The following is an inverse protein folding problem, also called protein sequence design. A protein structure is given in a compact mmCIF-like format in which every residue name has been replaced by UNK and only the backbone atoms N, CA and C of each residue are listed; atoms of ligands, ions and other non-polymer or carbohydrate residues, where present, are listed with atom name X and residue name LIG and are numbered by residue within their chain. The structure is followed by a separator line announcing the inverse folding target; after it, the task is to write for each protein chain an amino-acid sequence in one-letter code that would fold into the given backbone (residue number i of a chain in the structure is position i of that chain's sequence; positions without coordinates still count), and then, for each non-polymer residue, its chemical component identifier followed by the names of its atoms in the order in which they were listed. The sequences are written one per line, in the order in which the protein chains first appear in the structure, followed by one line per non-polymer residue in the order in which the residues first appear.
data_IF_719206551349
#
_entry.id   IF_719206551349
#
_cell.length_a   1.000
_cell.length_b   1.000
_cell.length_c   1.000
_cell.angle_alpha   90.00
_cell.angle_beta   90.00
_cell.angle_gamma   90.00
#
_symmetry.space_group_name_H-M   'P 1'
#
loop_
_entity.id
_entity.type
_entity.pdbx_description
1 polymer ?
#
# COMPACT_ATOMS: atom_id res chain seq x y z
N UNK A 1 1.48 25.59 -13.65
CA UNK A 1 2.57 24.53 -13.96
C UNK A 1 1.92 23.43 -14.14
N UNK A 2 2.48 22.57 -15.15
CA UNK A 2 1.80 21.04 -15.34
C UNK A 2 2.54 20.21 -14.41
N UNK A 3 2.21 19.29 -13.45
CA UNK A 3 2.68 17.92 -12.97
C UNK A 3 2.98 17.31 -13.66
N UNK A 4 4.00 16.45 -14.01
CA UNK A 4 4.48 15.29 -14.97
C UNK A 4 4.09 13.95 -14.15
N UNK A 5 2.90 13.40 -13.97
CA UNK A 5 3.45 12.10 -13.34
C UNK A 5 3.61 10.16 -14.22
N UNK A 6 4.57 10.02 -13.68
CA UNK A 6 5.17 9.14 -14.33
C UNK A 6 4.75 7.50 -13.93
N UNK A 7 4.21 6.67 -14.27
CA UNK A 7 4.54 4.96 -13.50
C UNK A 7 5.60 4.27 -13.79
N UNK A 8 6.02 4.14 -12.31
CA UNK A 8 7.63 2.94 -12.91
C UNK A 8 6.86 1.69 -12.81
N UNK A 9 7.06 0.59 -13.12
CA UNK A 9 6.96 -0.33 -12.85
C UNK A 9 8.51 -0.73 -12.14
N UNK A 10 8.79 -2.11 -11.54
CA UNK A 10 10.04 -2.04 -10.58
C UNK A 10 9.57 -3.72 -10.15
N UNK A 11 10.20 -4.33 -10.59
CA UNK A 11 10.44 -6.37 -10.23
C UNK A 11 11.29 -6.48 -8.89
N UNK A 12 10.77 -6.82 -7.90
CA UNK A 12 11.38 -7.39 -6.06
C UNK A 12 12.21 -8.28 -7.10
N UNK A 13 13.64 -8.28 -6.22
CA UNK A 13 14.30 -9.48 -6.59
C UNK A 13 14.73 -10.18 -5.05
N UNK A 14 14.46 -11.69 -5.38
CA UNK A 14 14.25 -12.67 -4.37
C UNK A 14 14.15 -11.88 -2.78
N UNK A 15 13.02 -11.18 -2.67
CA UNK A 15 12.67 -11.68 -1.32
C UNK A 15 13.30 -12.86 -0.08
N UNK A 16 13.97 -12.70 0.68
CA UNK A 16 13.67 -13.72 1.45
C UNK A 16 12.63 -13.98 2.35
N UNK A 17 12.66 -15.47 3.36
CA UNK A 17 11.06 -15.87 3.73
C UNK A 17 10.63 -14.73 4.72
N UNK A 18 11.24 -14.17 5.36
CA UNK A 18 10.98 -13.41 6.12
C UNK A 18 9.85 -12.21 5.54
N UNK A 19 10.65 -11.11 4.76
CA UNK A 19 10.68 -10.09 3.83
C UNK A 19 9.38 -10.39 3.20
N UNK A 20 8.97 -11.63 2.71
CA UNK A 20 7.99 -12.61 1.89
C UNK A 20 6.40 -12.97 2.74
N UNK A 21 6.81 -12.69 4.10
CA UNK A 21 5.96 -12.84 5.25
C UNK A 21 5.49 -11.44 5.41
N UNK A 22 6.36 -11.04 5.36
CA UNK A 22 5.47 -9.46 5.61
C UNK A 22 5.48 -9.03 5.03
N UNK A 23 5.35 -8.56 3.95
CA UNK A 23 4.49 -8.29 2.40
C UNK A 23 3.02 -8.88 2.89
N UNK A 24 3.36 -10.26 3.00
CA UNK A 24 1.69 -11.06 2.64
C UNK A 24 1.21 -10.79 4.11
N UNK A 25 1.45 -10.31 4.90
CA UNK A 25 0.76 -9.62 6.45
C UNK A 25 0.32 -8.47 6.07
N UNK A 26 1.24 -7.37 5.24
CA UNK A 26 0.75 -6.12 5.16
C UNK A 26 -0.26 -6.20 3.81
N UNK A 27 -0.29 -7.07 2.71
CA UNK A 27 -1.18 -7.11 1.87
C UNK A 27 -2.77 -7.70 2.63
N UNK A 28 -2.48 -8.45 3.49
CA UNK A 28 -4.11 -9.00 4.25
C UNK A 28 -4.34 -8.10 4.96
N UNK A 29 -3.82 -8.20 5.69
CA UNK A 29 -3.92 -6.39 6.78
C UNK A 29 -4.82 -5.33 5.86
N UNK A 30 -4.17 -4.99 5.22
CA UNK A 30 -4.82 -4.08 3.48
C UNK A 30 -6.27 -4.02 3.16
N UNK A 31 -6.46 -5.47 2.83
CA UNK A 31 -7.21 -6.08 2.21
C UNK A 31 -8.56 -6.39 3.12
N UNK A 32 -8.23 -6.57 4.76
CA UNK A 32 -9.28 -6.60 5.21
C UNK A 32 -9.98 -5.33 6.00
N UNK A 33 -8.81 -4.23 6.11
CA UNK A 33 -8.89 -3.00 6.60
C UNK A 33 -9.78 -2.27 5.33
N UNK A 34 -9.63 -2.63 4.16
CA UNK A 34 -10.28 -1.67 3.22
C UNK A 34 -11.66 -2.88 3.03
N UNK A 35 -12.06 -3.85 3.06
CA UNK A 35 -13.25 -4.71 2.80
C UNK A 35 -14.12 -4.50 4.36
N UNK A 36 -13.78 -4.06 5.49
CA UNK A 36 -14.34 -3.95 6.39
C UNK A 36 -14.73 -2.29 6.37
N UNK A 37 -14.26 -1.24 5.94
CA UNK A 37 -14.52 0.09 5.42
C UNK A 37 -15.53 0.22 4.55
N UNK A 38 -15.11 -0.61 3.21
CA UNK A 38 -16.42 -0.85 2.42
C UNK A 38 -17.89 -1.26 2.65
N UNK A 39 -17.52 -2.54 3.60
CA UNK A 39 -18.97 -2.89 4.47
C UNK A 39 -19.90 -2.33 4.83
N UNK A 40 -19.20 -1.37 5.78
CA UNK A 40 -19.77 -0.30 6.65
C UNK A 40 -19.98 0.98 5.96
N UNK A 41 -19.58 0.65 4.76
CA UNK A 41 -20.42 2.08 3.85
C UNK A 41 -19.58 3.52 3.92
N UNK A 42 -18.58 3.38 4.34
CA UNK A 42 -18.05 4.65 4.04
C UNK A 42 -18.06 5.48 3.51
N UNK A 43 -18.38 6.60 3.10
CA UNK A 43 -18.33 7.78 1.99
C UNK A 43 -17.75 8.69 2.08
N UNK A 44 -17.14 9.02 3.42
CA UNK A 44 -16.27 9.99 3.71
C UNK A 44 -15.22 9.50 4.03
N UNK A 45 -14.10 10.68 4.35
CA UNK A 45 -12.73 10.37 4.75
C UNK A 45 -12.84 9.93 5.91
N UNK A 46 -13.34 10.88 6.44
CA UNK A 46 -13.62 10.83 8.30
C UNK A 46 -14.19 9.02 8.62
N UNK A 47 -15.28 8.86 7.96
CA UNK A 47 -15.49 7.79 8.01
C UNK A 47 -14.50 6.49 8.01
N UNK A 48 -14.06 6.36 6.86
CA UNK A 48 -13.17 5.12 6.25
C UNK A 48 -11.75 5.46 7.78
N UNK A 49 -11.54 6.96 7.77
CA UNK A 49 -10.65 6.59 8.87
C UNK A 49 -10.82 5.82 10.55
N UNK A 50 -11.77 6.37 10.94
CA UNK A 50 -12.68 5.32 12.05
C UNK A 50 -12.59 4.02 12.11
N UNK A 51 -12.36 3.25 10.96
CA UNK A 51 -12.84 1.85 10.70
C UNK A 51 -11.18 1.61 10.26
N UNK A 52 -10.05 2.45 9.35
CA UNK A 52 -8.97 1.59 9.50
C UNK A 52 -7.91 2.15 10.50
N UNK A 53 -8.16 3.11 10.99
CA UNK A 53 -7.25 3.50 12.46
C UNK A 53 -6.86 1.86 13.66
N UNK A 54 -8.33 1.23 13.15
CA UNK A 54 -7.72 -0.25 14.00
C UNK A 54 -6.79 -1.21 13.79
N UNK A 55 -6.54 -1.54 12.02
CA UNK A 55 -5.52 -2.38 11.73
C UNK A 55 -4.11 -1.68 11.69
N UNK A 56 -3.19 -2.91 11.99
CA UNK A 56 -1.82 -3.03 11.88
C UNK A 56 -1.25 -2.20 10.51
N UNK A 57 -1.33 -1.35 10.38
CA UNK A 57 -1.04 -0.90 8.75
C UNK A 57 0.11 0.82 9.29
N UNK A 58 0.94 1.10 8.32
CA UNK A 58 1.44 2.67 8.18
C UNK A 58 0.56 3.49 8.05
N UNK A 59 0.93 4.64 8.63
CA UNK A 59 -0.29 5.78 8.32
C UNK A 59 -0.15 5.96 6.61
N UNK A 60 0.72 5.58 6.18
CA UNK A 60 1.17 5.87 4.48
C UNK A 60 -0.25 5.34 4.11
N UNK A 61 -0.33 3.79 4.42
CA UNK A 61 -1.16 2.77 3.76
C UNK A 61 -2.58 3.33 4.57
N UNK A 62 -2.81 3.74 5.87
CA UNK A 62 -4.32 4.43 6.17
C UNK A 62 -4.39 5.24 5.51
N UNK A 63 -3.28 6.36 5.13
CA UNK A 63 -4.04 7.46 4.61
C UNK A 63 -4.04 7.44 3.23
N UNK A 64 -3.75 6.05 2.56
CA UNK A 64 -4.17 5.95 1.45
C UNK A 64 -5.69 5.11 1.19
N UNK A 65 -5.97 3.92 2.15
CA UNK A 65 -6.97 3.53 2.41
C UNK A 65 -8.59 5.09 2.48
N UNK A 66 -8.19 5.42 3.57
CA UNK A 66 -9.00 6.46 3.61
C UNK A 66 -9.66 7.65 2.36
N UNK A 67 -8.51 7.80 1.43
CA UNK A 67 -8.70 8.24 0.53
C UNK A 67 -9.41 7.40 -0.73
N UNK A 68 -8.98 5.99 -0.69
CA UNK A 68 -9.46 5.64 -1.94
C UNK A 68 -10.65 4.80 -1.60
N UNK A 69 -11.46 4.16 -0.03
CA UNK A 69 -12.54 3.86 0.22
C UNK A 69 -13.72 4.35 -0.03
N UNK A 70 -13.92 5.67 0.21
CA UNK A 70 -15.10 6.56 -0.15
C UNK A 70 -15.20 6.54 -1.92
N UNK A 71 -14.27 6.54 -2.56
CA UNK A 71 -13.97 6.00 -4.61
C UNK A 71 -14.75 4.95 -4.62
N UNK A 72 -14.24 3.86 -3.56
CA UNK A 72 -14.89 2.30 -4.29
C UNK A 72 -16.50 2.60 -3.75
N UNK A 73 -17.20 3.31 -2.59
CA UNK A 73 -18.07 2.80 -1.81
C UNK A 73 -19.01 3.35 -2.47
N UNK A 74 -18.76 4.57 -3.58
CA UNK A 74 -19.88 5.39 -4.26
C UNK A 74 -19.91 4.84 -5.77
N UNK A 75 -18.52 3.91 -5.82
CA UNK A 75 -18.91 3.64 -7.42
C UNK A 75 -19.15 2.11 -7.62
N UNK A 76 -19.07 0.95 -6.30
CA UNK A 76 -19.23 0.32 -6.24
C UNK A 76 -20.65 -0.55 -5.84
N UNK A 77 -21.05 -1.54 -5.43
CA UNK A 77 -22.03 -2.27 -5.09
C UNK A 77 -21.46 -3.06 -4.56
N UNK A 78 -21.71 -3.59 -3.27
CA UNK A 78 -21.10 -4.53 -1.99
C UNK A 78 -20.71 -6.10 -3.06
N UNK A 79 -21.58 -6.68 -3.77
CA UNK A 79 -21.82 -7.77 -4.82
C UNK A 79 -20.36 -7.50 -5.74
N UNK A 80 -19.81 -6.42 -5.74
CA UNK A 80 -18.70 -5.52 -7.08
C UNK A 80 -17.59 -5.39 -6.74
N UNK A 81 -17.07 -5.55 -5.66
CA UNK A 81 -16.04 -5.45 -5.07
C UNK A 81 -15.28 -6.55 -5.26
N UNK A 82 -13.99 -6.56 -5.94
CA UNK A 82 -12.99 -7.94 -5.94
C UNK A 82 -12.37 -7.81 -4.85
N UNK A 83 -11.37 -9.09 -4.16
CA UNK A 83 -10.62 -8.90 -3.30
C UNK A 83 -9.55 -9.03 -3.57
N UNK A 84 -8.92 -8.06 -4.14
CA UNK A 84 -7.43 -8.39 -5.11
C UNK A 84 -6.69 -6.72 -5.31
N UNK A 85 -7.43 -6.20 -4.48
CA UNK A 85 -6.94 -4.28 -4.21
C UNK A 85 -5.72 -4.00 -4.15
N UNK A 86 -5.11 -3.53 -5.54
CA UNK A 86 -3.48 -3.54 -4.73
C UNK A 86 -2.97 -2.36 -3.51
N UNK A 87 -1.82 -2.82 -2.67
CA UNK A 87 -1.35 -2.29 -1.71
C UNK A 87 -1.13 -1.07 -1.93
N UNK A 88 -1.59 0.65 -1.47
CA UNK A 88 -1.11 1.86 -2.13
C UNK A 88 -0.64 2.53 -0.76
N UNK A 89 0.49 3.19 -0.59
CA UNK A 89 0.98 4.03 -0.31
C UNK A 89 0.88 6.01 -0.37
N UNK A 90 0.40 6.77 0.64
CA UNK A 90 0.43 7.97 0.07
C UNK A 90 1.68 8.59 0.39
N UNK A 91 1.82 9.96 -0.73
CA UNK A 91 3.16 10.37 -0.81
C UNK A 91 4.47 9.64 -0.52
N UNK A 92 5.84 9.54 0.53
CA UNK A 92 7.07 9.11 0.31
C UNK A 92 6.79 7.74 1.55
N UNK A 93 5.78 7.01 1.35
CA UNK A 93 5.39 5.63 2.01
C UNK A 93 6.21 4.49 1.16
N UNK A 94 6.35 4.87 0.02
CA UNK A 94 6.93 3.72 -0.96
C UNK A 94 8.50 4.57 -1.08
N UNK A 95 9.81 4.23 -0.96
CA UNK A 95 10.62 4.88 -1.41
C UNK A 95 11.35 3.68 -2.05
N UNK A 96 12.56 4.66 -3.42
CA UNK A 96 13.40 3.58 -4.10
C UNK A 96 14.52 4.51 -3.82
N UNK A 97 15.75 3.91 -3.43
CA UNK A 97 16.63 4.22 -2.70
C UNK A 97 18.50 3.44 -3.84
N UNK A 98 18.80 4.56 -4.36
CA UNK A 98 19.81 3.93 -5.61
C UNK A 98 21.51 3.85 -4.78
N UNK A 99 22.13 2.47 -4.98
CA UNK A 99 23.27 2.10 -4.57
C UNK A 99 24.23 1.60 -5.45
N UNK A 100 24.95 2.72 -6.24
CA UNK A 100 25.62 1.87 -7.34
C UNK A 100 26.78 0.99 -6.81
N UNK A 101 27.12 1.12 -6.20
CA UNK A 101 28.26 0.65 -5.03
C UNK A 101 27.73 -0.77 -5.15
N UNK A 102 26.49 -1.59 -4.94
CA UNK A 102 26.24 -2.36 -4.84
C UNK A 102 26.04 -3.39 -6.07
N UNK A 103 25.87 -5.06 -6.16
CA UNK A 103 25.69 -5.35 -7.25
C UNK A 103 24.10 -5.09 -7.54
N UNK A 104 23.69 -4.81 -6.51
CA UNK A 104 21.67 -4.65 -7.26
C UNK A 104 21.85 -3.16 -6.65
N UNK A 105 21.84 -2.50 -7.77
CA UNK A 105 21.94 -0.44 -7.47
C UNK A 105 20.50 0.04 -6.86
N UNK A 106 19.18 -1.06 -6.49
CA UNK A 106 18.10 -0.46 -6.54
C UNK A 106 17.36 -1.04 -5.40
N UNK A 107 16.75 -0.14 -4.57
CA UNK A 107 16.15 -0.77 -3.01
C UNK A 107 14.78 -0.54 -3.18
N UNK A 108 13.84 -0.73 -2.63
CA UNK A 108 12.40 -0.13 -2.60
C UNK A 108 12.27 -0.64 -1.20
N UNK A 109 11.96 0.70 -0.09
CA UNK A 109 11.28 0.80 1.10
C UNK A 109 10.09 0.80 1.06
N UNK A 110 9.37 0.03 1.74
CA UNK A 110 8.19 -0.54 1.71
C UNK A 110 7.82 -0.30 3.27
N UNK A 111 7.02 0.72 3.74
CA UNK A 111 5.98 0.87 4.89
C UNK A 111 5.04 -0.37 5.30
N UNK A 112 5.51 -1.42 6.31
CA UNK A 112 4.72 -2.56 7.38
C UNK A 112 4.05 -2.16 8.08
N UNK A 113 4.59 -1.52 9.37
CA UNK A 113 3.81 -1.00 9.98
C UNK A 113 4.58 0.59 10.61
N UNK A 114 3.79 1.30 11.71
CA UNK A 114 4.72 2.57 11.89
C UNK A 114 6.04 2.98 11.76
N UNK A 115 6.88 2.02 12.63
CA UNK A 115 8.04 2.14 12.74
C UNK A 115 9.16 0.97 12.42
N UNK A 116 8.22 0.33 11.12
CA UNK A 116 9.02 -0.94 10.28
C UNK A 116 8.96 -0.74 9.15
N UNK A 117 9.59 -0.92 8.21
CA UNK A 117 10.25 -0.69 7.21
C UNK A 117 10.93 -1.79 6.56
N UNK A 118 10.38 -2.41 5.34
CA UNK A 118 11.14 -3.54 4.68
C UNK A 118 11.59 -2.47 3.41
N UNK A 119 12.94 -3.32 3.74
CA UNK A 119 14.27 -2.69 1.92
C UNK A 119 14.13 -3.58 1.62
N UNK A 120 13.56 -3.78 0.01
CA UNK A 120 13.83 -5.16 -0.78
C UNK A 120 14.47 -4.64 -2.00
N UNK A 121 15.56 -5.45 -2.43
CA UNK A 121 16.27 -5.03 -3.60
C UNK A 121 15.39 -5.01 -5.09
N UNK A 122 15.53 -4.38 -5.94
CA UNK A 122 14.15 -4.00 -6.78
C UNK A 122 15.47 -4.22 -8.42
N UNK A 123 14.57 -4.32 -9.44
CA UNK A 123 15.65 -4.12 -11.18
C UNK A 123 14.32 -3.12 -11.59
N UNK A 124 14.74 -2.11 -12.38
CA UNK A 124 13.80 -1.94 -13.46
C UNK A 124 12.80 -3.14 -14.29
N UNK A 125 11.68 -2.89 -14.77
CA UNK A 125 11.27 -4.00 -15.35
C UNK A 125 11.01 -3.79 -16.60
#
# INVERSE_FOLDING_TARGET
MTELTKTLELKLVDPNAHKRRKLRETRETYQHALQDAFDQNCTTQTEANDVVVNYDLSGYAKNALKKYVPQLTTTYNADELHNNHPVRFTNEGLRLDHKPENAIEWYVKIPHHEDYHLWIPAQPN
#
